data_IF_776214448920
#
_entry.id   IF_776214448920
#
_cell.length_a   1.000
_cell.length_b   1.000
_cell.length_c   1.000
_cell.angle_alpha   90.00
_cell.angle_beta   90.00
_cell.angle_gamma   90.00
#
_symmetry.space_group_name_H-M   'P 1'
#
loop_
_entity.id
_entity.type
_entity.pdbx_description
1 polymer ?
#
# COMPACT_ATOMS: atom_id res chain seq x y z
N UNK A 1 12.80 6.94 -21.41
CA UNK A 1 11.59 6.54 -22.97
C UNK A 1 11.97 8.10 -23.89
N UNK A 2 12.05 8.87 -23.81
CA UNK A 2 11.92 9.93 -24.76
C UNK A 2 13.18 9.61 -25.24
N UNK A 3 14.57 9.17 -24.84
CA UNK A 3 15.76 8.56 -25.15
C UNK A 3 16.31 7.63 -26.02
N UNK A 4 15.35 6.73 -26.24
CA UNK A 4 15.44 5.38 -26.19
C UNK A 4 16.51 4.46 -25.51
N UNK A 5 17.48 5.20 -24.42
CA UNK A 5 18.21 4.61 -23.77
C UNK A 5 17.75 3.30 -22.99
N UNK A 6 17.63 2.53 -23.48
CA UNK A 6 17.55 1.36 -22.22
C UNK A 6 18.89 0.31 -21.66
N UNK A 7 19.17 0.36 -20.47
CA UNK A 7 20.28 -0.15 -19.79
C UNK A 7 19.99 -1.34 -19.26
N UNK A 8 20.58 -1.87 -19.25
CA UNK A 8 20.62 -2.98 -18.02
C UNK A 8 20.66 -2.10 -16.83
N UNK A 9 21.42 -1.63 -16.44
CA UNK A 9 22.17 -0.90 -15.70
C UNK A 9 20.88 0.00 -14.99
N UNK A 10 19.84 1.03 -16.04
CA UNK A 10 18.75 1.79 -15.42
C UNK A 10 17.99 0.58 -14.67
N UNK A 11 17.62 -0.16 -15.74
CA UNK A 11 16.53 -1.15 -15.04
C UNK A 11 16.54 -1.55 -13.70
N UNK A 12 17.71 -1.78 -12.99
CA UNK A 12 18.09 -1.88 -11.69
C UNK A 12 18.38 -0.42 -11.24
N UNK A 13 18.92 0.09 -11.38
CA UNK A 13 18.82 1.53 -10.61
C UNK A 13 17.61 2.13 -10.48
N UNK A 14 15.96 1.76 -11.40
CA UNK A 14 14.80 2.18 -10.93
C UNK A 14 14.56 1.47 -10.03
N UNK A 15 14.74 0.76 -10.02
CA UNK A 15 14.56 -0.71 -8.60
C UNK A 15 15.14 -0.31 -7.24
N UNK A 16 15.96 0.21 -7.69
CA UNK A 16 16.44 0.78 -5.87
C UNK A 16 16.56 1.93 -5.83
N UNK A 17 16.05 3.04 -6.56
CA UNK A 17 15.11 4.33 -6.81
C UNK A 17 14.14 4.19 -6.05
N UNK A 18 13.27 3.07 -6.64
CA UNK A 18 11.86 2.71 -5.92
C UNK A 18 11.95 2.17 -4.11
N UNK A 19 13.20 1.43 -3.94
CA UNK A 19 13.45 0.61 -2.63
C UNK A 19 13.38 1.70 -1.71
N UNK A 20 14.13 2.37 -2.50
CA UNK A 20 14.55 3.94 -1.47
C UNK A 20 13.21 4.40 -1.04
N UNK A 21 12.62 5.20 -2.07
CA UNK A 21 11.66 6.16 -2.38
C UNK A 21 10.72 5.20 -1.19
N UNK A 22 9.87 4.17 -1.89
CA UNK A 22 8.65 3.20 -1.19
C UNK A 22 9.13 2.10 -0.58
N UNK A 23 10.12 1.94 0.18
CA UNK A 23 10.47 1.08 1.14
C UNK A 23 11.21 2.00 2.39
N UNK A 24 12.45 2.42 2.22
CA UNK A 24 12.71 2.91 3.54
C UNK A 24 12.13 4.11 3.80
N UNK A 25 11.75 5.24 3.17
CA UNK A 25 11.27 6.41 3.31
C UNK A 25 9.92 6.46 4.19
N UNK A 26 8.80 5.18 3.80
CA UNK A 26 8.11 5.68 5.06
C UNK A 26 8.01 4.30 5.77
N UNK A 27 9.21 3.40 5.85
CA UNK A 27 9.62 2.74 7.17
C UNK A 27 10.08 3.66 8.24
N UNK A 28 10.94 4.69 7.59
CA UNK A 28 11.55 5.62 8.74
C UNK A 28 10.33 6.60 8.95
N UNK A 29 9.43 6.92 8.39
CA UNK A 29 8.40 7.57 8.35
C UNK A 29 7.75 6.92 9.68
N UNK A 30 7.02 5.38 9.42
CA UNK A 30 6.68 5.01 10.68
C UNK A 30 7.44 4.66 11.90
N UNK A 31 8.42 4.32 12.02
CA UNK A 31 9.22 4.47 12.65
C UNK A 31 9.45 5.63 13.91
N UNK A 32 9.64 6.70 12.98
CA UNK A 32 9.84 8.12 13.68
C UNK A 32 8.62 8.67 14.48
N UNK A 33 7.36 8.25 13.72
CA UNK A 33 6.25 8.46 13.52
C UNK A 33 5.28 7.62 15.65
N UNK A 34 6.01 6.54 15.43
CA UNK A 34 6.01 5.32 16.46
C UNK A 34 7.13 5.47 18.11
N UNK A 35 8.00 6.34 17.60
CA UNK A 35 9.20 6.84 19.09
C UNK A 35 8.69 8.44 19.17
N UNK A 36 7.52 9.49 18.31
CA UNK A 36 7.02 10.53 18.62
C UNK A 36 5.62 9.95 19.78
N UNK A 37 4.85 9.11 19.56
CA UNK A 37 3.79 9.06 20.02
C UNK A 37 3.73 8.07 21.49
N UNK A 38 5.08 6.97 21.22
CA UNK A 38 4.73 5.71 22.46
C UNK A 38 6.31 5.89 22.91
N UNK A 39 7.32 7.01 22.43
CA UNK A 39 8.69 6.67 23.12
C UNK A 39 9.63 5.37 22.37
N UNK A 40 10.75 5.81 23.07
CA UNK A 40 12.04 4.70 22.32
C UNK A 40 11.41 3.12 22.89
N UNK A 41 11.43 2.35 22.10
CA UNK A 41 11.14 0.89 22.66
C UNK A 41 11.54 0.10 21.45
N UNK A 42 12.17 -1.06 21.76
CA UNK A 42 12.42 -2.11 21.24
C UNK A 42 11.20 -2.24 20.12
N UNK A 43 9.92 -2.26 20.01
CA UNK A 43 9.05 -2.25 19.09
C UNK A 43 9.13 -1.28 18.02
N UNK A 44 9.74 -0.01 18.34
CA UNK A 44 9.69 0.98 17.36
C UNK A 44 10.39 0.44 16.14
N UNK A 45 11.79 -0.45 16.55
CA UNK A 45 12.34 -0.76 15.39
C UNK A 45 11.66 -1.77 14.26
N UNK A 46 10.71 -2.46 14.36
CA UNK A 46 9.60 -3.10 13.69
C UNK A 46 8.99 -2.77 12.32
N UNK A 47 8.71 -1.55 12.11
CA UNK A 47 8.09 -0.52 10.84
C UNK A 47 9.61 -1.06 9.93
N UNK A 48 10.74 -0.74 10.57
CA UNK A 48 11.74 -0.69 9.49
C UNK A 48 12.02 -2.21 8.78
N UNK A 49 11.45 -3.45 9.17
CA UNK A 49 11.21 -4.63 8.28
C UNK A 49 10.33 -4.43 7.01
N UNK A 50 9.39 -2.79 6.54
CA UNK A 50 8.97 -2.70 5.80
C UNK A 50 9.78 -2.61 4.61
N UNK A 51 10.98 -1.77 4.59
CA UNK A 51 12.11 -1.57 3.58
C UNK A 51 12.70 -2.87 3.14
N UNK A 52 12.98 -3.91 4.23
CA UNK A 52 13.28 -5.25 4.04
C UNK A 52 12.47 -5.96 3.13
N UNK A 53 11.06 -6.11 3.37
CA UNK A 53 9.73 -6.75 2.57
C UNK A 53 9.85 -6.29 1.55
N UNK A 54 9.84 -4.74 1.10
CA UNK A 54 9.96 -4.10 -0.11
C UNK A 54 11.07 -3.97 -0.76
N UNK A 55 12.06 -4.41 -0.77
CA UNK A 55 13.57 -4.75 -1.30
C UNK A 55 12.99 -6.54 -1.71
N UNK A 56 13.01 -7.30 -1.23
CA UNK A 56 12.02 -8.52 -1.26
C UNK A 56 11.39 -8.99 -2.06
N UNK A 57 10.16 -7.64 -1.91
CA UNK A 57 9.12 -7.64 -3.03
C UNK A 57 9.82 -7.49 -4.41
N UNK A 58 10.70 -6.38 -4.64
CA UNK A 58 11.09 -6.03 -6.13
C UNK A 58 12.31 -6.50 -6.49
N UNK A 59 12.93 -7.44 -5.63
CA UNK A 59 13.55 -8.92 -5.80
C UNK A 59 12.60 -9.87 -6.61
N UNK A 60 11.69 -10.48 -5.99
CA UNK A 60 10.94 -11.00 -6.73
C UNK A 60 9.92 -10.50 -8.33
N UNK A 61 9.65 -9.86 -7.91
CA UNK A 61 8.91 -9.02 -9.28
C UNK A 61 9.82 -8.53 -10.81
N UNK A 62 11.18 -8.65 -10.06
CA UNK A 62 11.97 -8.36 -10.98
C UNK A 62 12.62 -9.98 -12.04
N UNK A 63 12.24 -11.15 -11.41
CA UNK A 63 12.44 -12.73 -11.76
C UNK A 63 11.26 -13.28 -11.97
N UNK A 64 9.83 -12.46 -11.31
CA UNK A 64 8.70 -13.41 -11.49
C UNK A 64 7.91 -13.05 -12.88
N UNK A 65 8.27 -13.71 -14.75
CA UNK A 65 7.64 -13.67 -15.46
C UNK A 65 5.94 -13.94 -15.73
N UNK A 66 5.14 -14.17 -14.65
CA UNK A 66 3.77 -14.66 -14.39
C UNK A 66 3.11 -12.82 -14.31
N UNK A 67 3.67 -11.98 -13.98
CA UNK A 67 2.88 -10.58 -13.73
C UNK A 67 3.13 -10.06 -15.12
N UNK A 68 2.08 -10.56 -15.94
CA UNK A 68 1.66 -9.60 -17.23
C UNK A 68 0.45 -8.78 -16.87
N UNK A 69 -0.59 -9.26 -16.35
CA UNK A 69 -2.05 -8.66 -16.71
C UNK A 69 -2.42 -8.05 -14.98
N UNK A 70 -1.92 -8.93 -14.02
CA UNK A 70 -2.42 -8.85 -12.17
C UNK A 70 -0.82 -8.71 -11.96
N UNK A 71 -1.04 -7.70 -10.58
CA UNK A 71 -0.01 -7.79 -9.51
C UNK A 71 -0.14 -9.25 -8.58
N UNK A 72 0.87 -9.81 -8.06
CA UNK A 72 0.91 -10.54 -7.47
C UNK A 72 1.88 -9.61 -5.82
N UNK A 73 0.56 -10.15 -5.00
CA UNK A 73 1.07 -9.04 -3.60
C UNK A 73 0.71 -7.85 -3.34
N UNK A 74 1.30 -6.76 -2.30
CA UNK A 74 0.71 -5.60 -2.53
C UNK A 74 1.96 -5.15 -3.37
N UNK A 75 1.74 -3.87 -3.74
CA UNK A 75 3.08 -2.71 -4.74
C UNK A 75 3.46 -2.25 -3.48
N UNK A 76 4.66 -1.94 -3.78
CA UNK A 76 5.78 -1.32 -3.07
C UNK A 76 4.75 0.68 -2.84
N UNK A 77 4.78 1.10 -4.28
CA UNK A 77 3.90 2.07 -3.73
C UNK A 77 2.67 2.16 -2.82
N UNK A 78 1.89 1.43 -2.99
CA UNK A 78 0.75 1.37 -2.70
C UNK A 78 0.62 1.08 -0.74
N UNK A 79 2.08 0.57 -0.56
CA UNK A 79 2.26 0.56 1.11
C UNK A 79 2.90 1.59 1.22
N UNK A 80 3.68 2.61 0.50
CA UNK A 80 3.81 3.38 0.65
C UNK A 80 3.00 4.79 0.75
N UNK A 81 1.97 4.59 0.17
CA UNK A 81 1.01 6.04 0.22
C UNK A 81 0.07 5.65 1.70
N UNK A 82 -0.32 4.05 1.69
CA UNK A 82 -0.63 3.85 3.28
C UNK A 82 0.24 4.26 4.43
N UNK A 83 1.62 4.35 4.78
CA UNK A 83 2.01 4.39 5.50
C UNK A 83 2.43 5.77 5.34
N UNK A 84 2.68 6.83 4.25
CA UNK A 84 2.58 8.43 4.17
C UNK A 84 1.07 8.81 4.77
N UNK A 85 0.28 8.33 4.39
CA UNK A 85 -1.16 9.59 4.83
C UNK A 85 -1.38 8.09 5.93
N UNK A 86 -1.24 7.38 6.79
CA UNK A 86 -1.30 7.22 8.17
C UNK A 86 -0.54 8.23 8.84
N UNK A 87 1.06 8.40 8.36
CA UNK A 87 1.96 9.59 9.14
C UNK A 87 1.34 11.08 9.15
N UNK A 88 0.96 11.37 7.81
CA UNK A 88 0.59 12.46 7.49
C UNK A 88 -1.10 13.16 8.34
N UNK A 89 -1.95 11.67 8.57
CA UNK A 89 -3.15 12.02 9.30
C UNK A 89 -3.03 12.14 10.43
N UNK A 90 -2.00 11.20 11.06
CA UNK A 90 -1.57 11.07 12.79
C UNK A 90 -1.30 12.76 12.77
N UNK A 91 -0.35 13.36 12.37
CA UNK A 91 0.47 14.41 12.78
C UNK A 91 -0.87 15.71 12.68
N UNK A 92 -1.19 15.59 11.73
CA UNK A 92 -2.81 17.14 11.53
C UNK A 92 -3.80 16.60 12.30
N UNK A 93 -3.68 15.57 12.72
CA UNK A 93 -5.28 15.52 13.62
C UNK A 93 -5.01 14.86 14.93
N UNK A 94 -4.10 15.35 15.66
CA UNK A 94 -4.02 14.30 17.05
C UNK A 94 -4.93 13.98 17.82
N UNK A 95 -6.46 14.58 17.74
CA UNK A 95 -7.39 14.35 18.21
C UNK A 95 -8.12 12.99 17.95
N UNK A 96 -7.76 12.38 16.77
CA UNK A 96 -8.74 11.68 16.08
C UNK A 96 -8.40 10.36 16.85
N UNK A 97 -9.32 9.54 16.15
CA UNK A 97 -9.79 7.88 16.80
C UNK A 97 -8.60 7.58 16.61
N UNK A 98 -8.04 7.54 15.23
CA UNK A 98 -6.39 6.69 14.71
C UNK A 98 -5.86 6.88 15.63
N UNK A 99 -5.45 8.63 16.14
CA UNK A 99 -4.37 8.59 17.03
C UNK A 99 -4.17 7.70 18.26
N UNK A 100 -5.59 7.71 18.68
CA UNK A 100 -5.97 7.06 20.16
C UNK A 100 -5.18 5.56 19.76
N UNK A 101 -5.41 5.00 18.55
CA UNK A 101 -5.15 3.27 18.50
C UNK A 101 -3.65 3.40 18.39
N UNK A 102 -3.32 4.60 17.43
CA UNK A 102 -2.03 4.58 16.97
C UNK A 102 -0.71 4.68 18.58
N UNK A 103 -1.42 5.44 19.51
CA UNK A 103 -0.86 5.76 21.07
C UNK A 103 -0.95 3.85 21.53
N UNK A 104 -1.74 2.95 20.86
CA UNK A 104 -1.62 1.51 21.69
C UNK A 104 -0.11 1.15 21.50
N UNK A 105 0.43 0.46 21.88
CA UNK A 105 1.56 -0.25 22.05
C UNK A 105 2.19 -0.87 20.84
N UNK A 106 1.26 -1.76 20.71
CA UNK A 106 1.15 -3.11 19.16
C UNK A 106 0.55 -2.57 18.42
N UNK A 107 -0.41 -1.94 18.28
CA UNK A 107 -1.04 -1.41 16.84
C UNK A 107 -0.10 -1.21 15.55
N UNK A 108 0.72 -0.16 15.99
CA UNK A 108 1.53 0.38 14.48
C UNK A 108 2.88 -1.16 14.71
N UNK A 109 3.63 -1.74 15.07
CA UNK A 109 4.05 -2.72 15.19
C UNK A 109 3.47 -4.11 14.28
N UNK A 110 2.33 -4.26 14.46
CA UNK A 110 1.15 -5.45 14.03
C UNK A 110 1.09 -5.16 12.79
N UNK A 111 0.09 -3.91 12.51
CA UNK A 111 -0.15 -2.88 11.12
C UNK A 111 1.15 -3.19 10.27
N UNK A 112 2.79 -2.58 10.88
CA UNK A 112 3.93 -3.12 9.98
C UNK A 112 3.82 -4.39 9.50
N UNK A 113 3.72 -5.61 10.45
CA UNK A 113 3.89 -7.03 10.28
C UNK A 113 3.05 -7.09 9.41
N UNK A 114 1.66 -6.78 9.23
CA UNK A 114 0.66 -7.33 8.14
C UNK A 114 1.07 -6.95 6.79
N UNK A 115 1.42 -5.55 6.58
CA UNK A 115 2.18 -4.59 5.39
C UNK A 115 3.43 -5.52 5.05
N UNK A 116 4.09 -5.96 6.01
CA UNK A 116 5.04 -7.03 5.41
C UNK A 116 4.58 -8.17 4.69
N UNK A 117 3.79 -8.96 5.40
CA UNK A 117 2.98 -9.55 4.69
C UNK A 117 2.35 -10.07 3.71
N UNK A 118 1.62 -8.63 3.36
CA UNK A 118 1.20 -8.47 1.96
C UNK A 118 2.20 -7.96 1.05
N UNK A 119 3.15 -7.57 1.29
CA UNK A 119 4.56 -7.29 0.59
C UNK A 119 4.93 -8.53 -0.47
N UNK A 120 5.23 -9.45 0.71
CA UNK A 120 5.73 -10.98 0.23
C UNK A 120 4.31 -11.91 -0.20
N UNK A 121 3.41 -11.65 -0.01
CA UNK A 121 2.00 -12.67 -0.65
C UNK A 121 1.96 -12.70 -2.02
N UNK A 122 1.21 -13.71 -1.83
CA UNK A 122 1.20 -14.46 -3.48
C UNK A 122 -0.71 -14.00 -3.64
N UNK A 123 -1.30 -12.89 -2.95
CA UNK A 123 -2.55 -12.80 -3.39
C UNK A 123 -2.55 -11.98 -4.80
N UNK A 124 -3.22 -12.43 -5.47
CA UNK A 124 -3.45 -11.41 -6.34
C UNK A 124 -4.37 -10.68 -6.60
N UNK A 125 -3.49 -8.98 -6.81
CA UNK A 125 -4.18 -8.21 -7.03
C UNK A 125 -4.30 -7.37 -7.83
N UNK A 126 -5.57 -7.09 -8.32
CA UNK A 126 -6.25 -6.28 -9.79
C UNK A 126 -5.27 -5.18 -9.92
N UNK A 127 -4.74 -4.92 -11.32
CA UNK A 127 -4.52 -3.83 -11.61
C UNK A 127 -5.02 -2.58 -12.05
N UNK A 128 -4.94 -1.61 -11.46
CA UNK A 128 -5.68 -0.59 -12.26
C UNK A 128 -5.06 0.70 -13.23
N UNK A 129 -4.36 -0.67 -13.69
CA UNK A 129 -3.84 0.31 -15.11
C UNK A 129 -5.16 0.27 -16.20
N UNK A 130 -5.64 1.11 -17.36
CA UNK A 130 -6.87 1.02 -17.76
C UNK A 130 -5.94 0.72 -19.46
N UNK A 131 -5.91 -0.70 -19.76
CA UNK A 131 -5.57 -1.08 -20.66
C UNK A 131 -6.86 -0.95 -21.67
N UNK A 132 -6.41 -0.17 -22.62
CA UNK A 132 -7.33 0.44 -23.76
C UNK A 132 -8.63 -0.80 -24.05
N UNK A 133 -7.91 -1.95 -24.29
CA UNK A 133 -9.02 -3.18 -25.08
C UNK A 133 -9.65 -4.26 -23.99
N UNK A 134 -10.33 -3.60 -22.81
CA UNK A 134 -10.77 -4.51 -22.01
C UNK A 134 -12.25 -4.20 -22.16
N UNK A 135 -12.55 -5.14 -23.15
CA UNK A 135 -14.00 -5.16 -22.98
C UNK A 135 -15.16 -5.27 -22.01
N UNK A 136 -16.30 -4.49 -21.91
CA UNK A 136 -17.11 -4.19 -21.29
C UNK A 136 -18.05 -5.62 -20.49
N UNK A 137 -18.11 -5.73 -19.59
CA UNK A 137 -18.76 -7.05 -18.85
C UNK A 137 -17.99 -8.18 -18.50
N UNK A 138 -16.68 -7.99 -18.17
CA UNK A 138 -15.29 -8.47 -18.28
C UNK A 138 -15.64 -8.96 -16.47
N UNK A 139 -15.16 -10.05 -16.10
CA UNK A 139 -14.85 -9.91 -14.16
C UNK A 139 -13.87 -8.45 -13.68
N UNK A 140 -13.03 -8.23 -14.27
CA UNK A 140 -12.37 -7.26 -14.19
C UNK A 140 -12.85 -5.71 -13.82
N UNK A 141 -13.11 -5.30 -15.09
CA UNK A 141 -14.25 -4.08 -15.25
C UNK A 141 -15.20 -4.08 -14.32
N UNK A 142 -16.13 -4.85 -13.80
CA UNK A 142 -17.08 -5.15 -13.00
C UNK A 142 -16.29 -4.58 -11.18
N UNK A 143 -15.31 -5.13 -11.13
CA UNK A 143 -14.20 -5.06 -9.88
C UNK A 143 -13.97 -3.71 -10.16
N UNK A 144 -13.45 -2.80 -11.19
CA UNK A 144 -13.01 -1.38 -11.41
C UNK A 144 -14.11 -0.31 -10.74
N UNK A 145 -15.14 -0.75 -11.55
CA UNK A 145 -16.41 0.05 -11.47
C UNK A 145 -16.56 -0.07 -10.20
N UNK A 146 -16.85 -0.97 -9.06
CA UNK A 146 -17.40 -1.53 -7.53
C UNK A 146 -15.72 -0.57 -6.81
N UNK A 147 -14.68 -0.56 -7.01
CA UNK A 147 -14.11 -0.15 -6.42
C UNK A 147 -13.65 1.98 -6.66
N UNK A 148 -14.31 1.99 -7.90
CA UNK A 148 -14.59 3.62 -7.86
C UNK A 148 -15.69 3.87 -7.06
N UNK A 149 -16.94 3.21 -7.01
CA UNK A 149 -18.30 3.35 -5.97
C UNK A 149 -17.49 3.22 -4.84
N UNK A 150 -16.75 2.77 -4.72
CA UNK A 150 -16.04 2.65 -2.88
C UNK A 150 -15.64 4.19 -2.82
N UNK A 151 -14.47 4.23 -3.60
CA UNK A 151 -14.02 5.76 -3.66
C UNK A 151 -14.81 6.74 -3.21
N UNK A 152 -15.35 7.13 -3.89
CA UNK A 152 -16.80 8.22 -4.48
C UNK A 152 -17.26 8.30 -2.78
N UNK A 153 -18.03 6.95 -2.46
CA UNK A 153 -18.40 7.00 -1.06
C UNK A 153 -17.24 7.03 0.26
N UNK A 154 -16.45 7.08 -0.04
CA UNK A 154 -15.00 7.20 1.51
C UNK A 154 -14.76 9.03 0.96
N UNK A 155 -15.24 9.31 0.03
CA UNK A 155 -14.79 10.83 -0.46
C UNK A 155 -15.89 11.86 0.11
N UNK A 156 -17.10 11.50 -0.14
CA UNK A 156 -18.25 12.19 0.35
C UNK A 156 -18.35 11.91 2.05
N UNK A 157 -18.62 10.52 2.82
CA UNK A 157 -18.00 10.49 4.03
C UNK A 157 -17.42 11.50 4.97
N UNK A 158 -15.86 11.39 3.93
CA UNK A 158 -14.72 12.04 4.43
C UNK A 158 -15.10 13.79 4.81
N UNK A 159 -15.69 13.87 3.54
CA UNK A 159 -16.05 15.66 3.21
C UNK A 159 -17.37 15.87 4.60
N UNK A 160 -18.41 14.91 4.76
CA UNK A 160 -19.12 15.47 5.50
C UNK A 160 -18.65 14.79 6.79
N UNK A 161 -17.91 14.24 6.76
CA UNK A 161 -17.53 14.57 8.66
C UNK A 161 -16.01 15.53 8.74
N UNK A 162 -15.81 16.34 8.02
CA UNK A 162 -14.61 17.22 7.95
C UNK A 162 -13.29 16.98 8.23
N UNK A 163 -13.14 15.53 7.61
CA UNK A 163 -11.92 14.85 8.06
C UNK A 163 -10.99 15.26 7.03
N UNK A 164 -9.49 14.97 7.30
CA UNK A 164 -8.33 15.71 6.32
C UNK A 164 -8.31 14.57 5.12
N UNK A 165 -7.68 15.08 4.33
CA UNK A 165 -8.04 14.73 2.96
C UNK A 165 -6.98 13.17 2.57
N UNK A 166 -5.89 13.17 3.72
CA UNK A 166 -5.38 11.94 3.92
C UNK A 166 -5.85 11.17 4.23
N UNK A 167 -7.36 10.95 4.85
CA UNK A 167 -8.06 10.18 5.58
C UNK A 167 -8.68 9.57 4.44
N UNK A 168 -8.70 10.59 3.34
CA UNK A 168 -9.08 9.82 1.68
C UNK A 168 -8.00 8.77 1.31
N UNK A 169 -7.12 8.78 1.51
CA UNK A 169 -6.20 8.12 0.67
C UNK A 169 -6.00 6.89 1.21
N UNK A 170 -5.64 7.12 3.01
CA UNK A 170 -5.42 5.70 3.54
C UNK A 170 -6.85 4.83 3.41
N UNK A 171 -8.02 5.34 3.47
CA UNK A 171 -9.18 4.10 3.83
C UNK A 171 -9.22 3.73 1.86
N UNK A 172 -9.01 4.40 0.74
CA UNK A 172 -9.18 3.72 -0.54
C UNK A 172 -7.77 2.88 -0.33
N UNK A 173 -6.62 2.87 -0.08
CA UNK A 173 -5.70 1.56 -0.13
C UNK A 173 -6.28 0.77 0.98
N UNK A 174 -6.72 1.10 1.78
CA UNK A 174 -7.62 -0.37 2.76
C UNK A 174 -8.61 -0.94 2.21
N UNK A 175 -9.18 0.10 1.70
CA UNK A 175 -10.35 -1.03 1.27
C UNK A 175 -10.08 -1.28 -0.29
N UNK A 176 -9.00 -1.18 -1.03
CA UNK A 176 -7.90 -1.90 -2.27
C UNK A 176 -7.58 -3.34 -1.74
N UNK A 177 -6.89 -3.25 -0.59
CA UNK A 177 -6.67 -4.92 0.16
C UNK A 177 -7.65 -5.44 0.11
N UNK A 178 -8.73 -4.71 1.01
CA UNK A 178 -9.91 -5.85 1.79
C UNK A 178 -10.39 -6.42 0.45
N UNK A 179 -10.89 -5.49 -0.53
CA UNK A 179 -11.22 -6.00 -1.43
C UNK A 179 -10.86 -7.04 -2.58
N UNK A 180 -8.97 -6.62 -2.71
CA UNK A 180 -8.40 -7.69 -2.99
C UNK A 180 -8.36 -9.36 -2.83
N UNK A 181 -8.40 -9.44 -1.01
CA UNK A 181 -8.62 -10.57 -0.27
C UNK A 181 -9.75 -11.15 -0.55
N UNK A 182 -10.93 -10.83 -0.49
CA UNK A 182 -12.29 -10.90 -0.53
C UNK A 182 -12.16 -11.90 -1.99
N UNK A 183 -11.86 -11.40 -2.93
CA UNK A 183 -12.22 -11.77 -4.20
C UNK A 183 -11.17 -12.63 -4.40
N UNK A 184 -9.75 -13.00 -3.65
CA UNK A 184 -9.20 -14.00 -3.74
C UNK A 184 -9.73 -15.13 -2.98
N UNK A 185 -10.09 -14.80 -2.18
CA UNK A 185 -11.12 -16.23 -1.24
C UNK A 185 -12.09 -16.48 -1.85
N UNK A 186 -12.78 -15.82 -2.19
CA UNK A 186 -13.93 -16.18 -2.75
C UNK A 186 -13.87 -17.10 -4.30
N UNK A 187 -12.59 -16.61 -5.20
CA UNK A 187 -11.87 -17.46 -6.28
C UNK A 187 -10.95 -19.11 -5.66
N UNK A 188 -10.71 -18.86 -4.32
CA UNK A 188 -9.67 -19.93 -3.77
C UNK A 188 -10.87 -21.19 -4.16
N UNK A 189 -12.00 -21.03 -3.52
CA UNK A 189 -13.40 -22.08 -2.90
C UNK A 189 -13.93 -22.42 -4.53
N UNK A 190 -13.57 -22.07 -5.67
CA UNK A 190 -13.85 -22.68 -6.92
C UNK A 190 -13.08 -23.63 -7.69
#
# INVERSE_FOLDING_TARGET
RLLNAYSPVGKELDSLADMVSFGVLPALMINRLMVEIQGESFLAYIPLLIAIFSALRLAKFNIDERQTDNFIGLATPACAMICGSFAYYICKDPASVLNGWAGTRFFIPVASLILCGLLVSEIPMFSMKFKKNIKAGTPIHKQRIGFAGVIVVICVLTLLLGLNWSFIVLMTFVAYIIMNIGIALLFRKK
#
